data_IF_250089760564
#
_entry.id   IF_250089760564
#
_cell.length_a   1.000
_cell.length_b   1.000
_cell.length_c   1.000
_cell.angle_alpha   90.00
_cell.angle_beta   90.00
_cell.angle_gamma   90.00
#
_symmetry.space_group_name_H-M   'P 1'
#
loop_
_entity.id
_entity.type
_entity.pdbx_description
1 polymer ?
#
# COMPACT_ATOMS: atom_id res chain seq x y z
N UNK A 1 -69.74 -58.85 15.71
CA UNK A 1 -68.73 -57.71 16.45
C UNK A 1 -67.27 -57.59 15.52
N UNK A 2 -66.54 -57.03 15.47
CA UNK A 2 -65.45 -56.90 14.26
C UNK A 2 -64.29 -55.90 15.04
N UNK A 3 -63.86 -56.48 15.87
CA UNK A 3 -62.31 -55.42 16.53
C UNK A 3 -61.38 -54.68 15.45
N UNK A 4 -61.50 -54.02 15.25
CA UNK A 4 -60.23 -53.12 14.53
C UNK A 4 -58.95 -52.81 15.69
N UNK A 5 -57.99 -53.23 15.11
CA UNK A 5 -56.75 -53.19 15.53
C UNK A 5 -56.15 -52.16 14.83
N UNK A 6 -55.97 -51.29 15.40
CA UNK A 6 -54.66 -50.31 15.39
C UNK A 6 -53.16 -50.47 15.52
N UNK A 7 -52.78 -49.32 14.49
CA UNK A 7 -51.11 -50.08 14.15
C UNK A 7 -49.92 -49.07 15.17
N UNK A 8 -49.06 -49.99 15.33
CA UNK A 8 -48.38 -49.72 16.97
C UNK A 8 -47.50 -48.16 16.50
N UNK A 9 -46.93 -47.43 17.80
CA UNK A 9 -46.51 -45.49 17.47
C UNK A 9 -44.99 -45.83 16.75
N UNK A 10 -44.59 -47.19 16.87
CA UNK A 10 -43.16 -47.39 16.46
C UNK A 10 -42.82 -46.73 15.23
N UNK A 11 -43.65 -46.88 14.46
CA UNK A 11 -43.32 -46.39 12.94
C UNK A 11 -43.06 -44.64 12.90
N UNK A 12 -43.89 -44.23 13.23
CA UNK A 12 -43.87 -42.23 13.06
C UNK A 12 -42.88 -41.62 13.96
N UNK A 13 -42.49 -42.09 14.90
CA UNK A 13 -40.74 -41.71 15.21
C UNK A 13 -40.06 -41.96 15.08
N UNK A 14 -39.75 -43.11 14.25
CA UNK A 14 -38.79 -43.02 13.32
C UNK A 14 -38.90 -42.29 11.96
N UNK A 15 -39.84 -41.94 11.72
CA UNK A 15 -39.66 -41.41 10.48
C UNK A 15 -39.48 -39.92 10.77
N UNK A 16 -40.12 -39.09 11.88
CA UNK A 16 -40.24 -37.96 12.50
C UNK A 16 -38.68 -37.55 13.16
N UNK A 17 -37.94 -38.82 13.30
CA UNK A 17 -36.43 -38.10 13.78
C UNK A 17 -35.64 -38.51 12.17
N UNK A 18 -36.25 -38.82 11.22
CA UNK A 18 -35.06 -38.72 9.76
C UNK A 18 -35.53 -37.28 9.55
N UNK A 19 -36.50 -37.45 9.63
CA UNK A 19 -37.07 -35.64 9.21
C UNK A 19 -36.46 -34.88 10.02
N UNK A 20 -36.18 -34.80 10.89
CA UNK A 20 -35.80 -33.63 12.04
C UNK A 20 -33.71 -33.83 12.04
N UNK A 21 -33.61 -35.15 11.32
CA UNK A 21 -32.32 -35.07 11.31
C UNK A 21 -31.93 -34.54 9.75
N UNK A 22 -32.28 -35.16 8.76
CA UNK A 22 -32.50 -34.28 7.38
C UNK A 22 -32.97 -32.62 7.38
N UNK A 23 -33.27 -31.84 8.21
CA UNK A 23 -34.39 -30.67 8.34
C UNK A 23 -32.55 -30.09 9.27
N UNK A 24 -32.22 -30.35 9.93
CA UNK A 24 -30.47 -29.95 10.61
C UNK A 24 -29.65 -29.62 9.81
N UNK A 25 -29.51 -31.39 8.96
CA UNK A 25 -27.93 -31.05 7.88
C UNK A 25 -28.54 -29.84 7.21
N UNK A 26 -30.07 -29.63 6.34
CA UNK A 26 -30.05 -29.37 5.51
C UNK A 26 -29.63 -27.38 6.13
N UNK A 27 -29.95 -27.15 7.17
CA UNK A 27 -29.78 -26.01 8.08
C UNK A 27 -28.38 -25.69 8.24
N UNK A 28 -27.47 -26.88 8.41
CA UNK A 28 -25.74 -26.77 8.40
C UNK A 28 -25.82 -26.40 7.51
N UNK A 29 -25.94 -26.82 6.23
CA UNK A 29 -25.59 -26.57 4.99
C UNK A 29 -25.93 -24.97 4.27
N UNK A 30 -27.33 -24.37 4.96
CA UNK A 30 -27.32 -23.21 4.62
C UNK A 30 -26.00 -22.38 4.97
N UNK A 31 -26.03 -22.75 6.61
CA UNK A 31 -25.41 -21.30 6.92
C UNK A 31 -24.23 -21.82 6.98
N UNK A 32 -23.23 -22.86 6.15
CA UNK A 32 -22.02 -22.58 5.68
C UNK A 32 -21.71 -21.94 4.54
N UNK A 33 -23.09 -21.61 3.69
CA UNK A 33 -22.82 -21.00 2.42
C UNK A 33 -23.24 -19.41 2.90
N UNK A 34 -23.56 -18.79 3.71
CA UNK A 34 -23.67 -17.46 4.24
C UNK A 34 -22.37 -16.77 4.63
N UNK A 35 -21.73 -17.77 5.26
CA UNK A 35 -20.44 -17.59 5.78
C UNK A 35 -19.85 -16.62 4.72
N UNK A 36 -19.89 -16.87 3.59
CA UNK A 36 -18.97 -16.31 2.53
C UNK A 36 -19.50 -15.22 2.46
N UNK A 37 -20.56 -14.44 2.47
CA UNK A 37 -21.21 -13.89 1.77
C UNK A 37 -21.17 -12.38 3.08
N UNK A 38 -20.14 -12.72 4.34
CA UNK A 38 -20.45 -11.74 5.20
C UNK A 38 -19.10 -11.04 5.08
N UNK A 39 -19.23 -10.01 6.06
CA UNK A 39 -17.87 -9.25 5.84
C UNK A 39 -16.77 -9.78 7.18
N UNK A 40 -15.98 -9.82 7.08
CA UNK A 40 -14.79 -10.19 7.84
C UNK A 40 -14.87 -9.84 9.23
N UNK A 41 -15.27 -9.90 10.43
CA UNK A 41 -15.70 -9.10 11.70
C UNK A 41 -13.72 -8.76 11.58
N UNK A 42 -13.76 -7.75 13.11
CA UNK A 42 -13.30 -6.78 13.48
C UNK A 42 -12.19 -7.63 13.87
N UNK A 43 -12.40 -8.63 14.95
CA UNK A 43 -12.01 -9.72 16.05
C UNK A 43 -11.11 -10.75 14.72
N UNK A 44 -11.87 -11.08 13.80
CA UNK A 44 -11.16 -11.67 12.58
C UNK A 44 -9.74 -11.04 12.19
N UNK A 45 -10.28 -10.12 11.71
CA UNK A 45 -8.90 -9.79 10.98
C UNK A 45 -8.00 -8.92 12.22
N UNK A 46 -7.78 -8.89 13.11
CA UNK A 46 -6.86 -8.50 13.98
C UNK A 46 -6.30 -9.73 14.91
N UNK A 47 -7.20 -10.65 14.81
CA UNK A 47 -6.59 -12.35 14.76
C UNK A 47 -5.32 -12.37 13.39
N UNK A 48 -5.97 -12.41 12.42
CA UNK A 48 -5.49 -12.78 11.28
C UNK A 48 -3.96 -11.73 11.01
N UNK A 49 -4.56 -10.52 11.38
CA UNK A 49 -3.05 -9.61 10.91
C UNK A 49 -1.77 -9.83 12.48
N UNK A 50 -2.58 -10.41 13.51
CA UNK A 50 -1.06 -10.50 14.42
C UNK A 50 -0.67 -12.31 14.06
N UNK A 51 -1.28 -13.04 12.98
CA UNK A 51 -0.37 -14.61 12.56
C UNK A 51 0.91 -13.90 12.28
N UNK A 52 1.55 -14.82 12.86
CA UNK A 52 2.73 -15.18 12.11
C UNK A 52 3.53 -14.71 11.16
N UNK A 53 2.78 -15.53 10.16
CA UNK A 53 3.02 -15.15 8.93
C UNK A 53 2.56 -13.54 7.98
N UNK A 54 1.80 -12.78 9.08
CA UNK A 54 1.88 -11.83 8.59
C UNK A 54 2.88 -10.77 9.26
N UNK A 55 3.12 -11.34 10.56
CA UNK A 55 4.36 -10.10 10.78
C UNK A 55 5.35 -10.97 9.78
N UNK A 56 5.49 -11.52 9.46
CA UNK A 56 6.68 -12.37 8.67
C UNK A 56 7.04 -11.07 7.43
N UNK A 57 5.73 -11.09 6.91
CA UNK A 57 5.81 -10.65 5.63
C UNK A 57 5.48 -9.31 5.85
N UNK A 58 4.91 -8.38 7.07
CA UNK A 58 5.32 -7.50 6.91
C UNK A 58 6.99 -6.71 7.02
N UNK A 59 7.32 -7.73 8.36
CA UNK A 59 8.89 -7.45 8.34
C UNK A 59 9.88 -7.58 6.87
N UNK A 60 9.42 -8.14 6.11
CA UNK A 60 10.37 -8.05 5.13
C UNK A 60 9.83 -7.02 3.96
N UNK A 61 8.26 -6.85 3.80
CA UNK A 61 7.76 -5.83 3.13
C UNK A 61 8.74 -4.16 3.76
N UNK A 62 8.55 -3.85 4.90
CA UNK A 62 8.94 -2.71 5.76
C UNK A 62 10.78 -2.79 5.32
N UNK A 63 11.02 -3.45 5.18
CA UNK A 63 13.18 -3.71 5.30
C UNK A 63 12.96 -3.57 3.76
N UNK A 64 12.06 -3.91 2.47
CA UNK A 64 12.70 -3.84 1.61
C UNK A 64 12.58 -2.30 0.98
N UNK A 65 11.42 -2.00 1.44
CA UNK A 65 10.79 -0.53 1.17
C UNK A 65 11.98 0.23 2.11
N UNK A 66 11.91 0.20 3.14
CA UNK A 66 13.66 0.67 3.62
C UNK A 66 14.54 0.62 2.93
N UNK A 67 14.85 -0.18 2.27
CA UNK A 67 16.04 -0.46 1.69
C UNK A 67 16.25 0.46 0.40
N UNK A 68 14.69 1.14 -0.36
CA UNK A 68 14.86 1.71 -1.58
C UNK A 68 15.16 3.52 -0.50
N UNK A 69 14.75 3.41 0.62
CA UNK A 69 14.90 4.84 1.34
C UNK A 69 16.20 5.06 1.41
N UNK A 70 17.13 4.08 1.83
CA UNK A 70 18.45 4.00 2.28
C UNK A 70 18.83 3.85 0.76
N UNK A 71 18.72 3.73 -0.14
CA UNK A 71 19.58 3.61 -1.42
C UNK A 71 19.70 5.12 -1.83
N UNK A 72 18.51 6.55 -1.88
CA UNK A 72 18.28 7.34 -2.46
C UNK A 72 19.49 8.09 -1.06
N UNK A 73 19.60 7.96 0.25
CA UNK A 73 20.32 8.55 1.10
C UNK A 73 21.89 8.22 0.55
N UNK A 74 22.23 6.68 0.23
CA UNK A 74 23.70 6.34 0.11
C UNK A 74 24.20 7.14 -1.28
N UNK A 75 22.84 6.89 -2.31
CA UNK A 75 23.32 7.03 -3.90
C UNK A 75 23.62 8.08 -4.29
N UNK A 76 23.05 9.11 -3.68
CA UNK A 76 22.72 10.30 -4.26
C UNK A 76 22.81 11.52 -3.26
N UNK A 77 22.88 12.78 -4.00
CA UNK A 77 23.10 14.79 -2.97
C UNK A 77 21.95 14.61 -2.34
N UNK A 78 20.86 14.01 -2.40
CA UNK A 78 19.43 13.96 -1.07
C UNK A 78 20.01 14.26 0.64
N UNK A 79 19.98 15.19 1.30
CA UNK A 79 19.93 14.62 2.67
C UNK A 79 18.87 14.30 3.39
N UNK A 80 18.88 12.97 4.30
CA UNK A 80 17.72 12.78 5.23
C UNK A 80 17.40 13.20 5.77
N UNK A 81 15.65 13.02 5.56
CA UNK A 81 15.06 14.33 6.62
C UNK A 81 14.36 13.42 7.97
N UNK A 82 13.03 12.64 7.48
CA UNK A 82 12.34 11.79 7.82
C UNK A 82 11.85 10.60 6.94
N UNK A 83 11.18 9.79 7.53
CA UNK A 83 10.61 8.64 6.84
C UNK A 83 8.67 8.68 7.94
N UNK A 84 7.84 8.65 7.02
CA UNK A 84 6.49 8.19 7.55
C UNK A 84 6.29 6.56 6.71
N UNK A 85 5.66 6.05 7.39
CA UNK A 85 5.51 4.06 7.56
C UNK A 85 4.01 4.59 7.86
N UNK A 86 3.16 4.12 6.76
CA UNK A 86 1.66 3.00 7.26
C UNK A 86 1.41 1.96 6.58
N UNK A 87 0.89 1.36 7.65
CA UNK A 87 0.61 0.10 7.33
C UNK A 87 -0.90 -0.08 8.10
N UNK A 88 -1.41 -0.89 7.23
CA UNK A 88 -2.85 -1.14 7.85
C UNK A 88 -3.57 -2.33 6.91
N UNK A 89 -4.17 -3.20 8.00
CA UNK A 89 -4.76 -4.46 7.64
C UNK A 89 -6.35 -4.15 7.41
N UNK A 90 -7.15 -4.36 6.60
CA UNK A 90 -8.36 -4.16 6.76
C UNK A 90 -8.96 -5.43 6.17
N UNK A 91 -10.01 -5.62 6.65
CA UNK A 91 -11.35 -6.78 6.85
C UNK A 91 -11.94 -6.68 5.14
N UNK A 92 -12.22 -7.80 4.22
CA UNK A 92 -12.82 -7.78 3.09
C UNK A 92 -14.79 -7.47 3.67
N UNK A 93 -14.88 -7.22 2.61
CA UNK A 93 -16.74 -6.00 2.48
C UNK A 93 -17.32 -7.88 2.76
N UNK A 94 -18.95 -7.52 2.74
CA UNK A 94 -19.84 -8.46 2.61
C UNK A 94 -19.73 -8.57 0.39
N UNK A 95 -20.29 -9.51 0.07
CA UNK A 95 -20.67 -9.75 -1.04
C UNK A 95 -21.66 -8.75 -1.63
N UNK A 96 -21.31 -7.82 -2.34
CA UNK A 96 -21.95 -6.50 -3.46
C UNK A 96 -22.10 -7.07 -4.44
N UNK A 97 -23.75 -6.98 -4.79
CA UNK A 97 -24.74 -7.64 -5.91
C UNK A 97 -24.47 -6.45 -7.18
N UNK A 98 -24.38 -5.59 -6.49
CA UNK A 98 -24.44 -4.17 -7.94
C UNK A 98 -23.19 -3.07 -7.97
N UNK A 99 -22.44 -3.16 -7.42
CA UNK A 99 -21.30 -2.48 -7.51
C UNK A 99 -19.26 -2.91 -7.19
N UNK A 100 -19.32 -4.26 -7.55
CA UNK A 100 -18.13 -5.19 -7.24
C UNK A 100 -17.35 -4.39 -6.78
N UNK A 101 -16.50 -3.49 -5.70
CA UNK A 101 -15.31 -2.92 -5.33
C UNK A 101 -14.03 -4.17 -5.53
N UNK A 102 -14.10 -5.15 -5.56
CA UNK A 102 -13.42 -6.42 -5.07
C UNK A 102 -13.13 -6.81 -3.23
N UNK A 103 -13.44 -5.94 -2.69
CA UNK A 103 -13.11 -6.30 -1.42
C UNK A 103 -13.83 -7.45 -0.63
N UNK A 104 -15.11 -7.74 -1.46
CA UNK A 104 -15.69 -8.96 -1.37
C UNK A 104 -14.80 -10.17 -1.24
N UNK A 105 -13.64 -10.35 -1.91
CA UNK A 105 -12.77 -11.57 -2.64
C UNK A 105 -12.10 -11.87 -1.58
N UNK A 106 -11.61 -10.95 -0.68
CA UNK A 106 -10.75 -10.98 0.44
C UNK A 106 -10.97 -11.39 1.92
N UNK A 107 -10.84 -12.01 2.62
CA UNK A 107 -10.65 -12.25 4.20
C UNK A 107 -10.10 -10.75 4.95
N UNK A 108 -8.93 -10.81 4.37
CA UNK A 108 -7.83 -9.51 5.13
C UNK A 108 -7.06 -9.57 3.96
N UNK A 109 -6.71 -7.89 3.76
CA UNK A 109 -5.65 -7.36 3.09
C UNK A 109 -4.83 -6.26 3.54
N UNK A 110 -3.36 -6.72 3.59
CA UNK A 110 -2.62 -5.56 4.57
C UNK A 110 -1.65 -5.35 3.33
N UNK A 111 -1.69 -3.69 3.24
CA UNK A 111 -0.78 -3.14 2.48
C UNK A 111 0.35 -1.68 3.30
N UNK A 112 1.14 -1.86 2.87
CA UNK A 112 2.21 -0.56 3.26
C UNK A 112 2.85 0.01 2.51
N UNK A 113 2.92 1.53 2.95
CA UNK A 113 3.06 2.54 1.83
C UNK A 113 4.34 3.24 2.95
N UNK A 114 5.45 3.41 2.47
CA UNK A 114 6.72 4.26 3.05
C UNK A 114 6.44 5.48 2.14
N UNK A 115 6.54 6.77 2.88
CA UNK A 115 7.21 8.25 1.98
C UNK A 115 8.20 8.33 2.96
N UNK A 116 9.34 8.96 2.28
CA UNK A 116 10.60 9.52 3.06
C UNK A 116 10.69 10.95 2.27
N UNK A 117 11.36 11.88 3.17
CA UNK A 117 11.42 13.72 3.19
C UNK A 117 12.85 13.28 3.10
N UNK A 118 13.48 14.43 2.36
CA UNK A 118 15.00 14.69 2.21
C UNK A 118 14.95 16.11 2.05
N UNK A 119 16.21 16.72 2.13
CA UNK A 119 16.24 17.86 2.38
C UNK A 119 17.53 18.24 0.75
N UNK A 120 17.96 19.14 0.46
CA UNK A 120 18.38 19.66 -0.90
C UNK A 120 18.66 21.16 -0.99
N UNK A 121 19.81 21.57 -1.64
CA UNK A 121 19.96 23.17 -1.88
C UNK A 121 19.13 23.40 -2.93
N UNK A 122 18.51 24.64 -3.00
CA UNK A 122 17.33 24.77 -4.06
C UNK A 122 18.13 25.54 -5.08
N UNK A 123 19.71 25.63 -5.39
CA UNK A 123 20.48 26.00 -6.24
C UNK A 123 21.03 24.96 -6.77
N UNK A 124 20.84 23.73 -6.65
CA UNK A 124 21.74 22.32 -7.01
C UNK A 124 20.75 21.80 -7.40
N UNK A 125 18.95 22.37 -7.66
CA UNK A 125 18.52 21.11 -8.16
C UNK A 125 18.71 20.24 -9.47
N UNK A 126 19.42 20.90 -10.11
CA UNK A 126 19.91 20.03 -11.61
C UNK A 126 20.76 19.06 -11.35
N UNK A 127 21.81 19.25 -10.71
CA UNK A 127 22.77 18.31 -9.91
C UNK A 127 22.61 17.10 -8.87
N UNK A 128 21.58 17.40 -7.88
CA UNK A 128 20.26 16.28 -7.34
C UNK A 128 19.90 15.63 -8.36
N UNK A 129 19.11 15.76 -9.14
CA UNK A 129 18.23 15.65 -10.42
C UNK A 129 19.24 14.56 -11.31
N UNK A 130 20.29 15.04 -11.64
CA UNK A 130 21.28 14.30 -12.49
C UNK A 130 21.92 13.30 -11.78
N UNK A 131 22.02 13.28 -10.24
CA UNK A 131 22.80 12.35 -9.62
C UNK A 131 21.58 11.48 -9.57
N UNK A 132 20.04 11.65 -9.09
CA UNK A 132 19.64 10.62 -9.27
C UNK A 132 19.18 9.56 -10.36
N UNK A 133 19.55 10.48 -11.32
CA UNK A 133 19.37 9.52 -12.37
C UNK A 133 20.84 9.42 -13.11
N UNK A 134 21.75 9.29 -12.53
CA UNK A 134 22.87 8.11 -12.76
C UNK A 134 22.62 7.43 -11.70
N UNK A 135 22.31 7.35 -10.54
CA UNK A 135 21.97 6.36 -9.80
C UNK A 135 20.85 5.14 -10.66
N UNK A 136 19.71 6.09 -10.90
CA UNK A 136 19.04 4.74 -11.62
C UNK A 136 19.74 4.33 -12.82
N UNK A 137 20.41 5.05 -13.58
CA UNK A 137 21.10 4.46 -14.52
C UNK A 137 22.22 2.88 -14.03
N UNK A 138 22.88 3.68 -13.27
CA UNK A 138 23.82 2.22 -12.66
C UNK A 138 22.66 1.05 -12.13
N UNK A 139 21.86 0.91 -11.73
CA UNK A 139 20.71 0.18 -11.30
C UNK A 139 20.10 -0.52 -12.38
N UNK A 140 20.15 0.50 -13.41
CA UNK A 140 19.25 -0.43 -14.81
C UNK A 140 20.42 -1.15 -15.94
N UNK A 141 21.82 -0.71 -15.66
CA UNK A 141 23.08 -1.36 -16.07
C UNK A 141 23.32 -2.95 -15.35
N UNK A 142 22.80 -2.99 -13.91
CA UNK A 142 23.16 -3.63 -13.14
C UNK A 142 22.11 -5.46 -13.31
N UNK A 143 21.63 -5.17 -14.05
CA UNK A 143 20.32 -6.22 -14.68
C UNK A 143 19.71 -6.67 -13.54
N UNK A 144 19.64 -5.75 -12.14
CA UNK A 144 18.59 -6.14 -11.20
C UNK A 144 17.43 -5.85 -11.06
N UNK A 145 15.95 -7.35 -11.49
CA UNK A 145 14.96 -7.09 -11.27
C UNK A 145 14.44 -6.19 -10.54
N UNK A 146 14.28 -4.72 -10.61
CA UNK A 146 13.62 -4.09 -9.00
C UNK A 146 14.70 -3.18 -8.84
N UNK A 147 15.72 -2.45 -9.21
CA UNK A 147 16.41 -1.70 -9.39
C UNK A 147 15.56 -0.43 -8.39
N UNK A 148 16.41 -0.24 -7.02
CA UNK A 148 16.20 0.65 -5.90
C UNK A 148 15.60 2.19 -6.56
N UNK A 149 16.52 2.61 -7.62
CA UNK A 149 16.03 3.79 -7.78
C UNK A 149 16.13 4.01 -9.79
N UNK A 150 14.76 3.89 -9.62
CA UNK A 150 14.06 3.35 -11.43
C UNK A 150 13.97 4.95 -12.30
N UNK A 151 14.56 6.11 -11.45
CA UNK A 151 14.82 7.00 -12.72
C UNK A 151 16.08 7.19 -13.32
N UNK A 152 16.33 6.72 -14.68
CA UNK A 152 17.29 7.08 -15.42
C UNK A 152 17.32 7.98 -16.19
N UNK A 153 18.56 8.33 -16.75
CA UNK A 153 18.53 9.44 -17.93
C UNK A 153 17.37 8.98 -19.39
N UNK A 154 16.33 9.33 -19.13
CA UNK A 154 15.69 9.28 -20.33
C UNK A 154 15.63 10.28 -20.99
N UNK A 155 14.74 10.67 -22.29
CA UNK A 155 14.64 11.45 -23.04
C UNK A 155 14.00 12.73 -22.30
N UNK A 156 13.29 12.61 -21.68
CA UNK A 156 12.37 13.58 -20.48
C UNK A 156 13.09 13.96 -19.58
N UNK A 157 13.68 13.60 -18.96
CA UNK A 157 15.04 13.27 -17.41
C UNK A 157 15.66 14.39 -17.64
N UNK A 158 16.48 13.70 -19.01
CA UNK A 158 17.91 14.82 -19.75
C UNK A 158 17.18 16.11 -19.92
N UNK A 159 16.32 16.43 -20.59
CA UNK A 159 15.72 17.78 -20.73
C UNK A 159 15.23 18.34 -19.19
N UNK A 160 14.92 17.54 -18.23
CA UNK A 160 14.73 17.96 -16.68
C UNK A 160 15.75 18.98 -16.40
N UNK A 161 17.05 18.10 -16.28
CA UNK A 161 18.18 19.01 -16.19
C UNK A 161 18.52 19.77 -16.82
N UNK A 162 18.44 19.45 -17.93
CA UNK A 162 18.95 20.69 -18.86
C UNK A 162 18.30 22.16 -18.54
N UNK A 163 16.99 21.76 -18.13
CA UNK A 163 15.64 23.08 -18.18
C UNK A 163 16.63 23.18 -16.67
N UNK A 164 16.73 22.63 -15.77
CA UNK A 164 16.99 23.08 -14.27
C UNK A 164 18.38 23.91 -14.55
N UNK A 165 19.31 23.46 -15.30
CA UNK A 165 20.89 23.86 -15.53
C UNK A 165 20.30 25.58 -16.06
N UNK A 166 19.27 25.97 -16.75
CA UNK A 166 18.74 27.03 -17.57
C UNK A 166 19.23 27.20 -18.95
N UNK A 167 19.59 25.65 -19.38
CA UNK A 167 19.85 25.35 -20.63
C UNK A 167 18.98 24.75 -21.84
N UNK A 168 17.63 24.57 -21.44
CA UNK A 168 17.00 24.18 -22.41
C UNK A 168 15.39 24.64 -21.74
N UNK A 169 14.22 24.22 -22.81
CA UNK A 169 13.11 25.01 -22.39
C UNK A 169 12.29 24.10 -21.39
N UNK A 170 11.20 24.54 -20.97
CA UNK A 170 10.35 23.29 -19.82
C UNK A 170 10.22 22.39 -20.61
N UNK A 171 10.66 20.97 -19.84
CA UNK A 171 10.18 19.62 -20.92
C UNK A 171 8.54 19.17 -20.85
N UNK A 172 7.82 20.00 -20.27
CA UNK A 172 6.52 19.90 -20.72
C UNK A 172 5.97 20.68 -21.46
N UNK A 173 6.86 21.75 -21.68
CA UNK A 173 6.34 22.80 -22.95
C UNK A 173 6.17 24.09 -22.53
N UNK A 174 6.07 25.15 -23.61
CA UNK A 174 6.91 26.39 -23.03
C UNK A 174 5.86 27.23 -21.86
N UNK A 175 4.71 27.13 -21.82
CA UNK A 175 3.70 27.89 -21.13
C UNK A 175 3.25 27.00 -19.99
N UNK A 176 3.86 26.03 -19.34
CA UNK A 176 3.58 24.96 -18.66
C UNK A 176 4.14 25.42 -17.05
N UNK A 177 3.35 24.85 -15.87
CA UNK A 177 4.24 25.21 -14.70
C UNK A 177 5.39 24.59 -15.01
N UNK A 178 6.09 25.06 -13.65
CA UNK A 178 7.56 24.41 -13.45
C UNK A 178 7.53 23.16 -12.97
N UNK A 179 8.20 21.84 -13.44
CA UNK A 179 8.03 20.10 -13.89
C UNK A 179 8.63 20.36 -12.42
N UNK A 180 8.24 20.05 -11.11
CA UNK A 180 8.47 19.52 -10.03
C UNK A 180 8.48 18.08 -9.61
N UNK A 181 8.17 16.82 -10.41
CA UNK A 181 8.07 15.65 -10.06
C UNK A 181 8.29 14.22 -11.03
N UNK A 182 8.58 13.85 -11.17
CA UNK A 182 8.88 12.22 -11.92
C UNK A 182 8.43 11.12 -11.46
N UNK A 183 7.76 10.12 -12.60
CA UNK A 183 6.69 9.20 -11.62
C UNK A 183 7.35 8.08 -12.60
N UNK A 184 7.36 6.75 -11.97
CA UNK A 184 7.45 5.69 -12.02
C UNK A 184 6.38 4.77 -11.27
N UNK A 185 6.06 3.59 -11.78
CA UNK A 185 5.14 2.68 -11.42
C UNK A 185 5.53 1.93 -9.82
N UNK A 186 6.67 2.13 -9.49
CA UNK A 186 7.38 1.82 -8.31
C UNK A 186 7.49 3.15 -7.39
N UNK A 187 7.50 4.11 -8.15
CA UNK A 187 7.50 5.43 -6.89
C UNK A 187 7.45 6.56 -8.02
N UNK A 188 6.83 7.36 -7.28
CA UNK A 188 7.40 9.31 -7.79
C UNK A 188 7.87 10.18 -6.82
N UNK A 189 8.97 10.59 -7.37
CA UNK A 189 9.46 11.50 -6.60
C UNK A 189 8.99 12.79 -6.99
N UNK A 190 8.70 13.46 -5.99
CA UNK A 190 9.09 15.36 -6.32
C UNK A 190 9.30 16.13 -5.23
N UNK A 191 9.81 17.65 -5.54
CA UNK A 191 9.99 18.46 -5.36
C UNK A 191 9.87 20.06 -4.65
N UNK A 192 9.97 20.67 -3.93
CA UNK A 192 9.96 22.18 -4.09
C UNK A 192 9.94 22.75 -5.35
N UNK A 193 8.98 23.76 -5.94
CA UNK A 193 9.22 24.36 -7.26
C UNK A 193 10.10 25.53 -6.74
N UNK A 194 11.40 25.68 -7.24
CA UNK A 194 12.60 26.68 -6.99
C UNK A 194 12.39 27.53 -8.53
N UNK A 195 12.05 27.57 -9.66
CA UNK A 195 12.19 28.38 -10.53
C UNK A 195 10.78 29.49 -10.85
N UNK A 196 9.48 28.75 -10.76
CA UNK A 196 8.37 29.46 -10.60
C UNK A 196 8.00 30.70 -9.60
N UNK A 197 7.45 31.57 -10.08
CA UNK A 197 6.82 32.30 -9.19
C UNK A 197 5.23 31.97 -8.57
N UNK A 198 4.81 31.35 -9.13
CA UNK A 198 4.04 30.30 -8.25
C UNK A 198 4.43 29.00 -7.62
N UNK A 199 5.04 29.51 -6.69
CA UNK A 199 5.53 28.08 -5.44
C UNK A 199 4.47 27.43 -4.97
N UNK A 200 4.98 25.85 -5.81
CA UNK A 200 4.31 24.89 -5.18
C UNK A 200 5.04 23.94 -4.10
N UNK A 201 4.79 24.07 -2.81
CA UNK A 201 6.32 23.36 -1.97
C UNK A 201 5.47 22.07 -1.90
N UNK A 202 6.49 21.12 -1.76
CA UNK A 202 6.09 19.61 -0.88
C UNK A 202 5.32 19.89 0.18
N UNK A 203 3.98 19.78 0.30
CA UNK A 203 3.37 19.05 1.43
C UNK A 203 3.61 17.94 2.27
N UNK A 204 3.86 18.28 3.55
CA UNK A 204 3.72 17.01 4.32
C UNK A 204 1.52 16.13 4.52
N UNK A 205 1.69 14.78 3.93
CA UNK A 205 0.78 14.80 4.21
C UNK A 205 0.17 13.78 5.97
N UNK A 206 -0.61 14.39 6.11
CA UNK A 206 -1.09 14.11 7.41
C UNK A 206 -1.85 12.52 7.34
N UNK A 207 -0.95 11.14 6.85
CA UNK A 207 -1.47 10.25 6.86
C UNK A 207 -1.96 9.70 7.83
N UNK A 208 -1.87 10.11 8.90
CA UNK A 208 -2.24 9.32 9.94
C UNK A 208 -3.30 10.11 10.72
N UNK A 209 -4.04 10.49 9.68
CA UNK A 209 -5.77 10.62 10.25
C UNK A 209 -6.77 9.37 10.55
N UNK A 210 -6.78 9.43 12.27
CA UNK A 210 -7.68 8.12 12.75
C UNK A 210 -8.12 7.13 12.16
N UNK A 211 -7.58 6.44 13.06
CA UNK A 211 -7.71 5.14 13.26
C UNK A 211 -9.21 4.43 13.46
N UNK A 212 -10.01 4.32 12.02
CA UNK A 212 -10.43 2.91 12.30
C UNK A 212 -10.67 2.11 10.87
N UNK A 213 -9.60 1.22 10.50
CA UNK A 213 -10.04 -0.41 10.24
C UNK A 213 -9.37 -0.90 10.86
N UNK A 214 -9.84 -2.26 11.26
CA UNK A 214 -8.99 -3.22 12.71
C UNK A 214 -7.61 -2.97 13.22
N UNK A 215 -6.60 -2.88 12.47
CA UNK A 215 -5.13 -2.70 12.99
C UNK A 215 -4.61 -1.55 11.90
N UNK A 216 -4.05 -0.85 12.56
CA UNK A 216 -3.35 0.31 11.68
C UNK A 216 -2.30 0.93 12.59
N UNK A 217 -1.32 1.09 11.55
CA UNK A 217 -0.05 0.73 12.86
C UNK A 217 0.94 2.23 11.56
N UNK A 218 1.11 3.22 12.10
CA UNK A 218 1.48 4.40 11.84
C UNK A 218 2.91 4.82 12.34
N UNK A 219 4.14 5.18 11.54
CA UNK A 219 5.36 5.81 12.17
C UNK A 219 5.76 6.84 11.54
N UNK A 220 6.49 8.00 12.20
CA UNK A 220 6.72 8.84 11.90
C UNK A 220 8.62 9.16 12.08
N UNK A 221 9.61 9.13 11.88
CA UNK A 221 10.44 8.48 12.11
C UNK A 221 11.86 9.63 11.51
N UNK A 222 12.62 10.76 12.30
CA UNK A 222 12.32 11.06 13.50
C UNK A 222 10.83 11.85 14.11
N UNK A 223 9.73 11.30 15.22
CA UNK A 223 8.88 11.79 15.77
C UNK A 223 8.64 13.45 15.54
N UNK A 224 9.73 13.83 15.86
CA UNK A 224 9.53 15.40 15.97
C UNK A 224 10.05 16.11 14.56
N UNK A 225 10.41 15.73 13.46
CA UNK A 225 10.78 16.22 11.88
C UNK A 225 9.29 16.42 11.61
N UNK A 226 9.77 17.62 10.96
CA UNK A 226 8.31 18.12 9.68
C UNK A 226 8.79 18.51 8.12
N UNK A 227 8.47 18.77 7.53
CA UNK A 227 8.45 18.93 6.03
C UNK A 227 9.26 20.60 6.11
N UNK A 228 8.65 21.63 7.05
CA UNK A 228 8.94 22.80 7.33
C UNK A 228 10.47 22.83 7.81
N UNK A 229 10.68 21.84 8.63
CA UNK A 229 12.01 21.51 9.55
C UNK A 229 13.19 21.49 8.67
N UNK A 230 12.45 20.28 7.50
CA UNK A 230 13.40 20.49 6.52
C UNK A 230 13.77 21.90 5.21
N UNK A 231 12.73 22.04 5.13
CA UNK A 231 13.24 23.23 4.34
C UNK A 231 13.27 24.63 4.97
N UNK A 232 13.10 24.67 5.94
CA UNK A 232 14.31 25.73 7.20
C UNK A 232 15.51 25.27 7.06
N UNK A 233 16.16 24.14 7.56
CA UNK A 233 17.39 23.77 7.44
C UNK A 233 18.39 23.56 6.00
N UNK A 234 17.80 23.28 4.59
CA UNK A 234 18.07 22.84 3.64
C UNK A 234 17.61 23.82 2.30
N UNK A 235 16.54 24.64 2.48
CA UNK A 235 16.01 25.25 1.41
C UNK A 235 14.93 24.82 0.45
N UNK A 236 15.56 23.46 -0.17
CA UNK A 236 14.35 22.64 -0.71
C UNK A 236 14.11 21.39 0.00
N UNK A 237 12.37 20.83 -0.64
CA UNK A 237 12.31 19.48 0.13
C UNK A 237 12.11 18.65 -0.97
N UNK A 238 12.61 17.43 -1.48
CA UNK A 238 12.59 16.07 -1.91
C UNK A 238 11.24 15.03 -1.65
N UNK A 239 10.59 14.85 -1.46
CA UNK A 239 9.49 14.18 -1.38
C UNK A 239 9.41 12.24 -2.43
N UNK A 240 9.72 11.63 -1.38
CA UNK A 240 9.99 9.77 -2.22
C UNK A 240 8.88 9.42 -1.50
N UNK A 241 7.60 8.52 -2.46
CA UNK A 241 6.57 8.29 -2.29
C UNK A 241 6.82 6.94 -2.81
N UNK A 242 6.67 5.59 -2.37
CA UNK A 242 7.01 4.14 -2.83
C UNK A 242 5.61 3.66 -2.74
N UNK A 243 5.13 2.79 -4.12
CA UNK A 243 4.09 2.15 -4.54
C UNK A 243 3.64 1.27 -3.64
N UNK A 244 2.70 1.57 -3.07
CA UNK A 244 1.51 0.41 -1.88
C UNK A 244 1.92 -0.71 -1.96
N UNK A 245 2.67 -1.62 -1.00
CA UNK A 245 3.06 -2.82 -1.31
C UNK A 245 1.73 -3.50 -0.41
N UNK A 246 1.37 -4.46 -1.23
CA UNK A 246 0.15 -5.12 -0.80
C UNK A 246 1.39 -6.41 -0.18
N UNK A 247 1.33 -6.87 1.15
CA UNK A 247 2.83 -7.52 2.08
C UNK A 247 1.65 -8.91 2.03
N UNK A 248 0.14 -8.96 2.41
CA UNK A 248 -0.56 -10.16 2.59
C UNK A 248 -2.15 -10.05 2.17
N UNK A 249 -2.67 -11.41 1.53
CA UNK A 249 -4.20 -11.30 1.47
C UNK A 249 -4.49 -12.50 1.57
N UNK A 250 -5.25 -13.05 1.99
CA UNK A 250 -6.22 -14.25 2.18
C UNK A 250 -7.25 -13.67 1.40
N UNK A 251 -7.86 -14.88 0.58
CA UNK A 251 -9.24 -15.31 0.00
C UNK A 251 -10.60 -15.27 1.03
N UNK A 252 -11.80 -15.10 0.78
CA UNK A 252 -12.57 -15.62 1.34
C UNK A 252 -12.77 -17.46 1.75
N UNK A 253 -12.58 -17.86 0.78
CA UNK A 253 -11.97 -19.55 1.30
C UNK A 253 -10.86 -19.81 1.83
N UNK A 254 -10.46 -19.11 2.72
CA UNK A 254 -8.86 -18.95 3.77
C UNK A 254 -8.03 -19.53 2.92
N UNK A 255 -7.67 -19.05 1.65
CA UNK A 255 -6.62 -19.81 0.58
C UNK A 255 -5.73 -18.13 0.81
N UNK A 256 -4.57 -18.66 1.32
CA UNK A 256 -3.35 -17.15 1.32
C UNK A 256 -3.00 -17.19 -0.22
N UNK A 257 -3.52 -15.80 -1.03
CA UNK A 257 -3.15 -15.23 -1.83
C UNK A 257 -1.97 -14.55 -2.15
N UNK A 258 -1.69 -13.98 -1.72
CA UNK A 258 -0.04 -12.52 -1.60
C UNK A 258 0.48 -12.96 -0.32
N UNK A 259 1.99 -13.57 -0.08
CA UNK A 259 2.62 -13.07 1.19
C UNK A 259 3.88 -12.77 0.49
N UNK A 260 4.54 -11.34 0.89
CA UNK A 260 5.79 -11.27 0.68
C UNK A 260 6.76 -12.07 1.47
N UNK A 261 7.95 -12.34 0.44
CA UNK A 261 8.75 -13.05 0.79
C UNK A 261 10.46 -12.50 0.81
#
# INVERSE_FOLDING_TARGET
MTVKWAPAPASAVREAVKRLLGFLSLLLILSACSAQNRATSPKEVRNLAGSTQVQQSRKAAEEHLRSIVHAYDKNTALTPGFVTVNDMCVGGAAKEWFFPTGDDQYKIHCAMRVTAYYGADPHQIADVLDGIFTAGDRDSFAGAPGGTIPFNHDYHRRHLVAYYRGHGPNPTGPNTPEPAQVFDPSQTLSWDTVRSSQKKPVEEHDLCVRSDPPVTRCLHEPASKTVADIRKQYGAVFKLEISVANYYQVSKKGKVIQTWK
#
